data_IF_284864730549
#
_entry.id   IF_284864730549
#
_cell.length_a   1.000
_cell.length_b   1.000
_cell.length_c   1.000
_cell.angle_alpha   90.00
_cell.angle_beta   90.00
_cell.angle_gamma   90.00
#
_symmetry.space_group_name_H-M   'P 1'
#
loop_
_entity.id
_entity.type
_entity.pdbx_description
1 polymer ?
#
# COMPACT_ATOMS: atom_id res chain seq x y z
N UNK A 1 -8.48 -13.44 3.56
CA UNK A 1 -7.83 -14.19 2.27
C UNK A 1 -8.26 -15.47 1.99
N UNK A 2 -8.54 -15.55 0.91
CA UNK A 2 -9.08 -16.86 0.73
C UNK A 2 -8.12 -17.73 0.27
N UNK A 3 -7.83 -19.40 0.99
CA UNK A 3 -6.67 -20.40 1.34
C UNK A 3 -6.29 -20.39 -0.24
N UNK A 4 -6.89 -20.70 -1.63
CA UNK A 4 -6.73 -20.46 -2.63
C UNK A 4 -5.54 -19.38 -3.54
N UNK A 5 -5.89 -17.73 -2.92
CA UNK A 5 -5.26 -16.50 -3.01
C UNK A 5 -3.73 -16.59 -2.14
N UNK A 6 -4.19 -17.53 -1.28
CA UNK A 6 -2.82 -17.54 -0.70
C UNK A 6 -1.49 -18.45 -1.29
N UNK A 7 -2.34 -19.95 -1.62
CA UNK A 7 -1.27 -20.19 -2.30
C UNK A 7 -0.80 -19.91 -4.08
N UNK A 8 -1.17 -18.67 -4.68
CA UNK A 8 -0.92 -17.93 -5.56
C UNK A 8 0.31 -17.24 -5.13
N UNK A 9 0.13 -16.49 -3.94
CA UNK A 9 1.15 -16.23 -3.66
C UNK A 9 2.71 -16.31 -3.34
N UNK A 10 2.07 -17.80 -2.80
CA UNK A 10 3.42 -18.86 -2.43
C UNK A 10 4.14 -18.97 -3.75
N UNK A 11 3.50 -19.54 -5.24
CA UNK A 11 4.02 -19.94 -6.20
C UNK A 11 5.20 -18.83 -6.76
N UNK A 12 4.97 -17.83 -6.65
CA UNK A 12 5.41 -16.86 -6.95
C UNK A 12 6.99 -16.04 -6.50
N UNK A 13 6.61 -16.77 -5.26
CA UNK A 13 8.15 -16.58 -4.05
C UNK A 13 9.49 -17.38 -4.73
N UNK A 14 10.12 -16.88 -5.28
CA UNK A 14 11.53 -17.26 -5.36
C UNK A 14 11.96 -17.99 -4.50
N UNK A 15 12.11 -19.54 -4.73
CA UNK A 15 12.37 -20.55 -3.65
C UNK A 15 11.72 -20.96 -2.61
N UNK A 16 10.82 -21.85 -2.90
CA UNK A 16 10.33 -22.98 -1.71
C UNK A 16 10.02 -24.02 -2.33
N UNK A 17 10.95 -25.19 -2.36
CA UNK A 17 11.32 -26.04 -2.45
C UNK A 17 10.16 -27.07 -1.49
N UNK A 18 9.93 -26.11 -0.15
CA UNK A 18 9.08 -26.92 0.72
C UNK A 18 7.86 -26.67 0.78
N UNK A 19 7.33 -26.02 -0.24
CA UNK A 19 5.60 -25.55 0.01
C UNK A 19 5.24 -27.29 -0.50
N UNK A 20 6.11 -27.96 -1.33
CA UNK A 20 5.71 -29.45 -1.58
C UNK A 20 5.34 -30.07 -0.18
N UNK A 21 5.93 -29.92 0.96
CA UNK A 21 5.82 -30.07 2.28
C UNK A 21 4.92 -30.06 2.85
N UNK A 22 4.24 -29.13 2.65
CA UNK A 22 3.16 -27.70 3.48
C UNK A 22 2.19 -27.64 3.27
N UNK A 23 1.52 -28.37 1.74
CA UNK A 23 0.37 -28.98 1.37
C UNK A 23 -0.25 -29.72 1.62
N UNK A 24 -1.27 -30.31 2.28
CA UNK A 24 -2.08 -31.54 2.66
C UNK A 24 -2.18 -33.01 1.68
N UNK A 25 -1.56 -33.84 1.67
CA UNK A 25 -1.71 -35.02 0.79
C UNK A 25 -3.08 -34.75 -0.61
N UNK A 26 -3.57 -33.70 0.17
CA UNK A 26 -4.51 -33.93 -1.14
C UNK A 26 -4.99 -31.80 -1.45
N UNK A 27 -4.15 -31.52 -1.72
CA UNK A 27 -3.70 -30.10 -2.16
C UNK A 27 -3.48 -29.87 -3.60
N UNK A 28 -3.60 -28.72 -4.40
CA UNK A 28 -2.97 -28.86 -5.84
C UNK A 28 -1.82 -28.93 -5.94
N UNK A 29 -1.12 -29.74 -7.12
CA UNK A 29 -0.32 -29.64 -7.46
C UNK A 29 0.14 -28.79 -8.21
N UNK A 30 1.86 -28.37 -8.26
CA UNK A 30 2.16 -26.81 -8.78
C UNK A 30 1.97 -27.18 -10.83
N UNK A 31 2.04 -28.06 -10.92
CA UNK A 31 1.51 -28.27 -12.33
C UNK A 31 -0.44 -27.76 -12.48
N UNK A 32 -0.98 -28.62 -11.58
CA UNK A 32 -2.78 -28.44 -11.25
C UNK A 32 -2.62 -26.70 -11.39
N UNK A 33 -1.72 -26.34 -10.38
CA UNK A 33 -2.19 -24.57 -10.70
C UNK A 33 -1.67 -23.63 -11.65
N UNK A 34 -0.28 -23.92 -11.74
CA UNK A 34 -0.08 -23.51 -13.69
C UNK A 34 -1.04 -23.64 -14.67
N UNK A 35 -1.14 -25.06 -14.65
CA UNK A 35 -2.61 -25.27 -15.71
C UNK A 35 -3.99 -24.16 -15.73
N UNK A 36 -4.13 -24.32 -14.37
CA UNK A 36 -5.18 -23.27 -13.67
C UNK A 36 -5.22 -21.99 -13.96
N UNK A 37 -4.15 -21.48 -13.65
CA UNK A 37 -3.46 -20.28 -14.12
C UNK A 37 -3.73 -19.57 -16.03
N UNK A 38 -2.73 -20.93 -16.45
CA UNK A 38 -2.56 -20.63 -17.69
C UNK A 38 -4.32 -20.56 -18.34
N UNK A 39 -5.02 -21.28 -17.86
CA UNK A 39 -6.29 -21.27 -18.61
C UNK A 39 -6.87 -20.27 -18.42
N UNK A 40 -7.13 -19.52 -17.11
CA UNK A 40 -7.72 -18.33 -16.45
C UNK A 40 -6.76 -17.34 -17.28
N UNK A 41 -5.77 -17.08 -17.39
CA UNK A 41 -5.48 -15.78 -18.03
C UNK A 41 -5.77 -16.20 -19.63
N UNK A 42 -5.60 -17.14 -20.35
CA UNK A 42 -6.35 -17.08 -21.65
C UNK A 42 -7.63 -16.51 -21.63
N UNK A 43 -8.24 -17.08 -20.79
CA UNK A 43 -9.82 -16.31 -20.61
C UNK A 43 -10.03 -15.05 -19.96
N UNK A 44 -9.46 -14.46 -19.10
CA UNK A 44 -9.32 -13.35 -18.78
C UNK A 44 -7.79 -12.30 -18.56
N UNK A 45 -7.39 -12.11 -19.79
CA UNK A 45 -6.26 -11.98 -19.55
C UNK A 45 -5.97 -10.46 -18.33
N UNK A 46 -6.82 -9.41 -18.64
CA UNK A 46 -7.16 -8.92 -17.92
C UNK A 46 -6.98 -8.75 -16.27
N UNK A 47 -8.29 -9.54 -15.86
CA UNK A 47 -8.32 -10.21 -14.73
C UNK A 47 -7.02 -10.92 -14.38
N UNK A 48 -6.26 -11.81 -14.95
CA UNK A 48 -5.33 -12.14 -14.41
C UNK A 48 -4.09 -11.39 -14.15
N UNK A 49 -4.13 -10.12 -14.58
CA UNK A 49 -3.05 -9.25 -15.21
C UNK A 49 -2.98 -8.43 -13.77
N UNK A 50 -4.34 -8.14 -13.37
CA UNK A 50 -4.45 -7.69 -11.99
C UNK A 50 -4.10 -8.17 -10.97
N UNK A 51 -4.49 -9.51 -10.59
CA UNK A 51 -4.04 -10.69 -9.84
C UNK A 51 -2.54 -10.79 -9.75
N UNK A 52 -1.83 -11.05 -10.68
CA UNK A 52 -0.49 -10.84 -11.04
C UNK A 52 0.45 -9.38 -10.46
N UNK A 53 -0.32 -8.50 -10.90
CA UNK A 53 -0.01 -7.33 -10.68
C UNK A 53 -0.17 -7.08 -9.13
N UNK A 54 -1.13 -7.13 -8.21
CA UNK A 54 -1.99 -7.61 -6.96
C UNK A 54 -1.20 -7.77 -6.16
N UNK A 55 -0.72 -9.20 -6.17
CA UNK A 55 -0.08 -10.66 -5.41
C UNK A 55 1.05 -10.45 -5.94
N UNK A 56 1.29 -10.78 -6.87
CA UNK A 56 2.72 -11.15 -7.37
C UNK A 56 3.80 -10.08 -7.68
N UNK A 57 3.42 -8.90 -7.81
CA UNK A 57 4.09 -7.39 -7.87
C UNK A 57 4.79 -7.58 -9.42
N UNK A 58 3.95 -8.30 -10.26
CA UNK A 58 4.38 -8.39 -11.91
C UNK A 58 4.61 -7.32 -12.53
N UNK A 59 5.39 -6.70 -13.09
CA UNK A 59 5.62 -5.34 -13.75
C UNK A 59 5.53 -5.52 -15.40
N UNK A 60 5.31 -6.86 -15.98
CA UNK A 60 4.84 -6.66 -16.98
C UNK A 60 2.84 -6.50 -16.92
N UNK A 61 2.29 -7.58 -16.17
CA UNK A 61 0.80 -6.86 -15.70
C UNK A 61 0.32 -5.59 -15.60
N UNK A 62 0.93 -4.43 -15.14
CA UNK A 62 0.94 -3.52 -14.88
C UNK A 62 1.54 -2.28 -16.44
N UNK A 63 1.92 -3.39 -17.53
CA UNK A 63 1.55 -2.71 -18.51
C UNK A 63 0.60 -3.19 -19.41
N UNK A 64 0.04 -4.61 -19.27
CA UNK A 64 -1.00 -4.73 -19.94
C UNK A 64 -2.19 -3.90 -19.35
N UNK A 65 -2.17 -3.77 -17.85
CA UNK A 65 -3.29 -2.83 -17.57
C UNK A 65 -3.44 -1.71 -18.06
N UNK A 66 -2.44 -0.89 -18.34
CA UNK A 66 -2.60 0.42 -18.90
C UNK A 66 -2.52 0.71 -20.16
N UNK A 67 -2.43 -0.53 -21.46
CA UNK A 67 -2.68 -0.85 -22.50
C UNK A 67 -4.24 -0.86 -22.22
N UNK A 68 -4.81 -1.57 -21.96
CA UNK A 68 -6.36 -1.92 -21.47
C UNK A 68 -7.18 -0.58 -21.38
N UNK A 69 -6.68 0.18 -20.28
CA UNK A 69 -6.81 1.79 -19.89
C UNK A 69 -6.84 2.17 -21.70
N UNK A 70 -5.62 2.16 -21.79
CA UNK A 70 -5.03 3.21 -23.14
C UNK A 70 -6.65 2.93 -24.44
N UNK A 71 -7.06 1.54 -24.05
CA UNK A 71 -7.57 1.13 -25.29
C UNK A 71 -9.41 1.56 -24.85
N UNK A 72 -9.50 1.94 -23.81
CA UNK A 72 -10.87 2.45 -23.73
C UNK A 72 -11.14 3.83 -23.87
N UNK A 73 -12.47 3.99 -24.38
CA UNK A 73 -13.09 4.97 -25.06
C UNK A 73 -13.41 6.20 -23.87
N UNK A 74 -12.80 7.52 -24.45
CA UNK A 74 -12.76 8.41 -23.99
C UNK A 74 -13.68 9.50 -24.44
N UNK A 75 -14.21 9.31 -25.57
CA UNK A 75 -15.13 9.86 -26.20
C UNK A 75 -16.12 11.09 -25.25
N UNK A 76 -16.76 10.70 -24.40
CA UNK A 76 -17.49 11.68 -23.28
C UNK A 76 -16.99 12.26 -22.62
N UNK A 77 -15.53 12.62 -22.66
CA UNK A 77 -15.54 13.95 -22.20
C UNK A 77 -15.63 15.55 -23.12
N UNK A 78 -16.19 16.18 -22.49
CA UNK A 78 -15.99 17.54 -22.91
C UNK A 78 -15.02 18.82 -22.78
N UNK A 79 -13.72 17.36 -22.75
CA UNK A 79 -12.48 18.14 -22.34
C UNK A 79 -11.51 17.86 -22.66
N UNK A 80 -10.54 18.07 -23.63
CA UNK A 80 -9.37 17.70 -24.14
C UNK A 80 -8.43 17.18 -23.26
N UNK A 81 -8.02 16.35 -22.82
CA UNK A 81 -6.76 15.85 -21.55
C UNK A 81 -5.51 15.66 -22.72
N UNK A 82 -4.45 16.34 -22.28
CA UNK A 82 -2.85 15.95 -22.03
C UNK A 82 -2.59 14.66 -22.22
N UNK A 83 -1.48 14.13 -23.32
CA UNK A 83 -1.63 12.63 -23.03
C UNK A 83 -1.09 12.21 -21.78
N UNK A 84 0.22 13.25 -20.63
CA UNK A 84 0.21 13.19 -18.95
C UNK A 84 -1.01 12.97 -18.69
N UNK A 85 -1.66 13.71 -18.44
CA UNK A 85 -3.63 13.79 -17.66
C UNK A 85 -4.08 12.72 -17.87
N UNK A 86 -3.96 11.85 -19.05
CA UNK A 86 -4.60 10.93 -19.48
C UNK A 86 -4.24 9.68 -18.91
N UNK A 87 -2.98 9.41 -19.09
CA UNK A 87 -1.87 8.54 -18.47
C UNK A 87 -2.16 8.52 -16.55
N UNK A 88 -2.15 9.58 -16.13
CA UNK A 88 -2.27 10.21 -14.62
C UNK A 88 -3.74 8.98 -14.04
N UNK A 89 -4.83 9.71 -15.10
CA UNK A 89 -6.44 8.74 -14.77
C UNK A 89 -6.13 7.57 -14.61
N UNK A 90 -5.33 6.79 -15.88
CA UNK A 90 -5.10 5.36 -15.92
C UNK A 90 -4.28 5.06 -14.35
N UNK A 91 -3.21 6.00 -14.15
CA UNK A 91 -2.27 5.64 -12.51
C UNK A 91 -3.68 5.35 -11.36
N UNK A 92 -4.55 6.74 -11.60
CA UNK A 92 -5.50 6.59 -10.52
C UNK A 92 -6.36 5.37 -10.60
N UNK A 93 -6.95 4.99 -11.55
CA UNK A 93 -7.29 3.55 -11.59
C UNK A 93 -6.82 2.65 -11.01
N UNK A 94 -5.93 2.14 -12.05
CA UNK A 94 -4.59 1.31 -11.60
C UNK A 94 -4.36 0.90 -10.12
N UNK A 95 -4.15 2.31 -9.43
CA UNK A 95 -3.58 2.14 -8.22
C UNK A 95 -5.17 1.59 -6.91
N UNK A 96 -5.74 2.31 -7.30
CA UNK A 96 -7.02 1.84 -6.44
C UNK A 96 -7.63 0.49 -7.18
N UNK A 97 -7.74 -0.08 -8.09
CA UNK A 97 -7.85 -1.87 -8.32
C UNK A 97 -6.61 -2.60 -6.97
N UNK A 98 -5.62 -1.55 -7.91
CA UNK A 98 -4.61 -2.96 -7.28
C UNK A 98 -3.96 -2.17 -5.73
N UNK A 99 -5.16 -1.60 -4.81
CA UNK A 99 -5.02 -1.40 -3.42
C UNK A 99 -3.28 -0.71 -3.09
N UNK A 100 -3.22 -0.17 -3.90
CA UNK A 100 -1.54 0.90 -4.13
C UNK A 100 -2.02 2.64 -3.34
N UNK A 101 -1.81 2.62 -2.54
CA UNK A 101 -1.62 4.54 -1.92
C UNK A 101 -1.58 5.22 -3.10
N UNK A 102 -2.38 6.20 -3.82
CA UNK A 102 -2.05 6.85 -4.37
C UNK A 102 -0.86 8.76 -3.85
N UNK A 103 -0.52 9.26 -4.10
CA UNK A 103 0.61 10.17 -3.99
C UNK A 103 -0.36 11.64 -2.78
N UNK A 104 -1.88 11.68 -3.08
CA UNK A 104 -2.72 12.59 -2.18
C UNK A 104 -2.84 11.46 -0.77
N UNK A 105 -2.52 10.65 -0.41
CA UNK A 105 -3.45 9.59 0.98
C UNK A 105 -1.55 9.28 1.28
N UNK A 106 -0.08 9.48 0.63
CA UNK A 106 0.35 9.32 1.32
C UNK A 106 0.77 10.12 2.16
N UNK A 107 0.61 11.29 2.38
CA UNK A 107 1.21 11.97 3.91
C UNK A 107 0.19 11.44 4.82
N UNK A 108 -1.02 11.40 4.39
CA UNK A 108 -1.97 10.56 5.51
C UNK A 108 -1.39 9.33 6.37
N UNK A 109 -0.81 8.62 5.37
CA UNK A 109 -0.82 7.02 5.35
C UNK A 109 0.64 7.23 6.33
N UNK A 110 1.77 8.20 5.65
CA UNK A 110 2.98 7.94 6.80
C UNK A 110 3.01 8.61 8.13
N UNK A 111 1.80 9.70 8.26
CA UNK A 111 1.68 10.18 9.81
C UNK A 111 0.90 8.71 10.85
N UNK A 112 0.02 7.92 9.78
CA UNK A 112 -0.26 7.12 10.79
C UNK A 112 0.81 5.69 11.18
N UNK A 113 1.39 5.49 9.93
CA UNK A 113 2.75 4.52 10.29
C UNK A 113 3.80 5.24 10.92
N UNK A 114 4.09 6.58 11.36
CA UNK A 114 4.65 7.06 12.31
C UNK A 114 4.17 7.05 13.63
N UNK A 115 2.79 7.09 13.22
CA UNK A 115 2.35 6.65 15.06
C UNK A 115 2.25 5.16 15.74
N UNK A 116 1.97 4.49 14.97
CA UNK A 116 1.25 3.09 15.24
C UNK A 116 1.52 1.75 14.75
N UNK A 117 3.06 1.94 14.07
CA UNK A 117 3.84 0.81 13.57
C UNK A 117 4.14 0.30 14.73
N UNK A 118 4.90 -0.57 14.59
CA UNK A 118 5.60 -1.47 15.39
C UNK A 118 6.97 -0.74 15.26
N UNK A 119 7.29 -0.36 13.91
CA UNK A 119 8.70 0.15 14.22
C UNK A 119 8.56 1.35 15.27
N UNK A 120 7.67 2.25 14.89
CA UNK A 120 7.25 3.07 15.17
C UNK A 120 7.31 3.58 17.15
N UNK A 121 6.44 2.44 17.88
CA UNK A 121 6.38 1.33 18.91
C UNK A 121 7.64 1.75 19.68
N UNK A 122 8.54 1.05 19.09
CA UNK A 122 10.05 0.73 19.49
C UNK A 122 10.99 1.85 19.64
N UNK A 123 10.98 2.76 18.42
CA UNK A 123 11.60 4.00 18.63
C UNK A 123 11.35 4.90 19.11
N UNK A 124 10.29 4.91 19.45
CA UNK A 124 9.47 5.85 20.47
C UNK A 124 9.86 5.45 21.83
N UNK A 125 9.81 4.53 22.16
CA UNK A 125 10.92 3.51 23.46
C UNK A 125 12.13 4.22 23.66
N UNK A 126 13.36 4.11 22.63
CA UNK A 126 14.04 4.00 22.29
C UNK A 126 14.57 5.76 23.05
N UNK A 127 13.60 6.72 21.96
CA UNK A 127 13.85 8.17 22.73
C UNK A 127 13.33 8.35 23.83
N UNK A 128 12.02 8.14 24.17
CA UNK A 128 11.85 8.37 25.63
C UNK A 128 13.43 7.55 26.47
N UNK A 129 13.80 6.54 26.76
CA UNK A 129 14.80 6.46 27.35
C UNK A 129 16.07 6.89 26.89
N UNK A 130 16.20 7.51 25.76
CA UNK A 130 17.57 8.14 25.79
C UNK A 130 17.22 9.79 26.66
N UNK A 131 16.23 10.71 26.52
CA UNK A 131 15.35 11.77 26.62
C UNK A 131 14.93 11.66 28.38
N UNK A 132 14.90 10.51 29.08
CA UNK A 132 15.15 10.69 30.12
C UNK A 132 16.52 10.64 31.10
N UNK A 133 17.57 9.66 29.92
CA UNK A 133 19.28 9.56 30.32
C UNK A 133 19.57 11.26 30.37
N UNK A 134 19.20 11.44 29.21
CA UNK A 134 19.63 13.10 28.99
C UNK A 134 19.21 13.68 30.43
N UNK A 135 18.24 14.12 30.53
CA UNK A 135 17.12 14.91 32.11
C UNK A 135 18.24 14.36 33.29
N UNK A 136 18.72 13.20 33.25
CA UNK A 136 19.64 12.95 34.70
C UNK A 136 21.12 13.57 34.25
N UNK A 137 21.48 13.43 33.16
CA UNK A 137 22.80 13.97 33.34
C UNK A 137 22.44 15.32 33.50
N UNK A 138 21.81 16.20 32.56
CA UNK A 138 21.39 17.60 33.14
C UNK A 138 21.43 18.36 34.82
N UNK A 139 20.87 17.24 35.27
CA UNK A 139 20.34 17.30 36.98
C UNK A 139 22.27 17.09 37.35
N UNK A 140 22.63 16.20 36.66
CA UNK A 140 24.39 15.70 37.55
C UNK A 140 24.96 16.75 37.33
N UNK A 141 25.17 17.60 35.94
CA UNK A 141 25.39 18.90 35.55
C UNK A 141 25.45 20.10 36.78
N UNK A 142 24.51 20.33 37.29
CA UNK A 142 24.09 21.15 38.68
C UNK A 142 24.32 20.97 39.25
N UNK A 143 24.90 19.48 39.83
CA UNK A 143 25.54 18.89 41.28
C UNK A 143 27.23 19.16 41.02
N UNK A 144 28.08 18.84 40.24
CA UNK A 144 29.14 18.91 39.58
C UNK A 144 29.83 19.88 39.83
N UNK A 145 30.85 20.08 40.69
CA UNK A 145 31.90 21.15 40.86
C UNK A 145 33.10 20.61 39.57
N UNK A 146 33.49 19.94 38.98
CA UNK A 146 34.81 19.45 38.64
C UNK A 146 34.11 19.94 36.84
N UNK A 147 35.04 20.95 36.50
CA UNK A 147 34.32 21.07 34.85
C UNK A 147 34.96 19.85 34.15
N UNK A 148 35.64 19.03 34.04
CA UNK A 148 36.18 18.22 33.17
C UNK A 148 34.63 16.68 33.06
N UNK A 149 34.14 16.55 34.16
CA UNK A 149 33.03 15.78 34.59
C UNK A 149 31.98 16.50 33.66
N UNK A 150 31.57 17.49 34.28
CA UNK A 150 30.56 19.11 33.58
C UNK A 150 30.91 18.52 31.85
N UNK A 151 31.91 18.68 31.40
CA UNK A 151 32.28 18.78 29.82
C UNK A 151 32.00 16.91 29.38
N UNK A 152 32.37 16.19 29.91
CA UNK A 152 32.13 14.38 29.57
C UNK A 152 30.35 14.59 29.47
N UNK A 153 29.41 15.07 30.65
CA UNK A 153 28.29 14.71 30.42
C UNK A 153 27.31 15.41 29.44
N UNK A 154 28.12 16.74 29.10
CA UNK A 154 27.81 18.06 28.19
C UNK A 154 27.92 17.20 26.63
N UNK A 155 28.70 16.14 26.75
CA UNK A 155 29.65 15.54 25.24
C UNK A 155 28.49 14.52 25.05
N UNK A 156 27.96 13.62 26.28
CA UNK A 156 27.10 12.84 26.16
C UNK A 156 25.95 12.81 26.02
N UNK A 157 25.44 14.20 26.33
CA UNK A 157 24.20 14.50 25.75
C UNK A 157 23.68 14.92 24.96
N UNK A 158 24.85 15.43 23.88
CA UNK A 158 24.87 15.78 22.68
C UNK A 158 24.59 14.49 21.67
N UNK A 159 25.69 13.84 22.23
CA UNK A 159 25.33 12.20 21.54
C UNK A 159 24.46 11.43 21.97
N UNK A 160 23.72 11.83 22.98
CA UNK A 160 21.87 11.56 22.75
C UNK A 160 21.23 12.34 21.87
N UNK A 161 21.11 13.34 22.17
CA UNK A 161 20.23 14.15 21.06
C UNK A 161 20.65 13.99 19.75
N UNK A 162 21.81 13.70 19.03
CA UNK A 162 22.32 13.14 17.72
C UNK A 162 21.26 12.15 17.28
N UNK A 163 21.41 11.19 18.45
CA UNK A 163 21.44 9.77 18.33
C UNK A 163 19.56 9.65 18.37
N UNK A 164 18.65 10.55 19.06
CA UNK A 164 17.56 10.95 19.11
C UNK A 164 16.72 11.47 17.76
N UNK A 165 17.73 12.16 17.11
CA UNK A 165 17.35 12.87 15.90
C UNK A 165 17.27 12.16 14.66
N UNK A 166 18.32 11.30 14.75
CA UNK A 166 18.73 9.97 13.57
C UNK A 166 17.57 8.93 13.74
N UNK A 167 17.27 8.66 15.14
CA UNK A 167 15.93 7.72 15.57
C UNK A 167 14.54 8.45 14.87
N UNK A 168 14.72 9.50 15.05
CA UNK A 168 13.35 10.60 14.34
C UNK A 168 13.37 10.72 12.71
N UNK A 169 14.67 10.66 12.02
CA UNK A 169 14.44 10.56 10.61
C UNK A 169 14.16 9.47 10.04
N UNK A 170 14.96 8.52 10.67
CA UNK A 170 14.79 6.92 10.19
C UNK A 170 13.26 6.14 10.36
N UNK A 171 12.39 6.69 11.14
CA UNK A 171 11.10 6.95 11.39
C UNK A 171 10.46 7.58 10.35
N UNK A 172 10.63 8.17 9.96
CA UNK A 172 10.29 9.50 8.70
C UNK A 172 10.55 8.69 7.57
N UNK A 173 11.46 8.11 7.55
CA UNK A 173 11.71 7.41 6.05
C UNK A 173 11.08 6.22 6.08
N UNK A 174 11.22 5.53 7.29
CA UNK A 174 10.31 3.98 7.14
C UNK A 174 8.78 3.97 6.96
N UNK A 175 8.53 5.42 7.51
CA UNK A 175 6.97 5.94 7.37
C UNK A 175 6.49 6.02 6.17
N UNK A 176 7.43 7.17 5.30
CA UNK A 176 6.69 7.24 3.63
C UNK A 176 7.20 6.34 2.84
N UNK A 177 8.35 5.52 2.92
CA UNK A 177 8.46 3.97 2.43
C UNK A 177 7.05 3.61 2.50
N UNK A 178 7.02 3.08 3.54
CA UNK A 178 5.44 2.27 3.97
C UNK A 178 4.49 2.78 3.82
N UNK A 179 4.07 4.20 3.24
CA UNK A 179 3.05 4.70 2.90
C UNK A 179 2.83 5.04 1.37
N UNK A 180 3.85 4.16 0.55
CA UNK A 180 4.12 4.31 -0.95
C UNK A 180 3.96 2.72 -0.78
N UNK A 181 4.36 1.88 0.20
CA UNK A 181 3.90 0.23 -0.40
C UNK A 181 2.61 -0.29 0.21
N UNK A 182 1.70 -0.24 0.99
CA UNK A 182 0.87 -0.32 1.36
C UNK A 182 -0.36 0.87 1.75
N UNK A 183 -1.49 0.82 1.30
CA UNK A 183 -2.56 1.47 1.99
C UNK A 183 -3.27 0.52 3.42
N UNK A 184 -2.85 -0.35 3.68
CA UNK A 184 -3.22 -1.37 5.13
C UNK A 184 -2.86 -0.64 6.37
N UNK A 185 -3.46 -0.17 7.16
CA UNK A 185 -3.74 0.54 8.06
C UNK A 185 -2.94 -0.30 9.64
N UNK A 186 -1.42 0.34 10.02
CA UNK A 186 -0.77 -0.34 10.83
C UNK A 186 -0.96 -0.33 11.94
N UNK A 187 -2.21 0.18 12.41
CA UNK A 187 -2.69 0.21 13.62
C UNK A 187 -3.40 -0.88 13.95
N UNK A 188 -4.59 -1.00 13.13
CA UNK A 188 -5.52 -2.52 13.56
C UNK A 188 -4.95 -3.59 12.71
N UNK A 189 -3.72 -3.34 11.95
CA UNK A 189 -3.05 -4.64 11.06
C UNK A 189 -4.11 -5.06 10.16
N UNK A 190 -4.81 -4.23 9.56
CA UNK A 190 -5.92 -4.55 8.41
C UNK A 190 -7.22 -5.44 8.38
N UNK A 191 -7.41 -5.24 9.80
CA UNK A 191 -8.75 -5.89 10.40
C UNK A 191 -9.64 -5.10 10.65
N UNK A 192 -9.72 -3.42 10.95
CA UNK A 192 -10.64 -2.78 10.83
C UNK A 192 -10.51 -2.00 12.85
N UNK A 193 -10.21 -3.76 13.17
CA UNK A 193 -10.89 -3.59 14.75
C UNK A 193 -9.36 -2.93 15.45
N UNK A 194 -9.51 -2.57 16.62
CA UNK A 194 -8.43 -2.65 17.68
C UNK A 194 -8.72 -3.86 18.61
N UNK A 195 -7.20 -4.78 18.54
CA UNK A 195 -7.30 -5.89 19.05
C UNK A 195 -7.76 -5.96 20.44
N UNK A 196 -7.16 -4.83 21.38
CA UNK A 196 -7.19 -5.09 22.46
C UNK A 196 -8.65 -4.58 23.09
N UNK A 197 -9.51 -3.49 22.11
CA UNK A 197 -10.36 -2.93 22.62
C UNK A 197 -11.95 -3.51 21.88
N UNK A 198 -11.65 -4.20 20.77
CA UNK A 198 -12.45 -4.30 19.95
C UNK A 198 -13.30 -3.70 19.46
N UNK A 199 -13.21 -2.28 18.87
CA UNK A 199 -13.48 -1.03 18.79
C UNK A 199 -13.12 -0.99 17.58
N UNK A 200 -14.11 -0.46 16.37
CA UNK A 200 -13.46 0.31 15.68
C UNK A 200 -12.41 1.43 15.27
N UNK A 201 -11.46 0.86 14.14
CA UNK A 201 -10.19 1.70 14.41
C UNK A 201 -11.00 3.11 13.77
N UNK A 202 -10.31 4.16 14.48
CA UNK A 202 -10.71 5.40 14.02
C UNK A 202 -9.99 5.57 12.84
N UNK A 203 -8.48 5.02 12.78
CA UNK A 203 -7.59 5.76 12.12
C UNK A 203 -7.91 5.50 10.50
N UNK A 204 -8.71 3.90 10.31
CA UNK A 204 -9.41 3.49 9.13
C UNK A 204 -10.75 3.37 9.19
N UNK A 205 -11.96 4.01 9.43
CA UNK A 205 -12.95 4.47 10.24
C UNK A 205 -13.56 2.44 10.12
N UNK A 206 -12.89 1.85 10.69
CA UNK A 206 -12.97 0.18 10.62
C UNK A 206 -12.82 -0.20 9.50
N UNK A 207 -12.35 0.39 8.52
CA UNK A 207 -12.24 -1.02 7.23
C UNK A 207 -10.75 -1.56 7.20
N UNK A 208 -10.04 -1.36 7.96
CA UNK A 208 -8.71 -1.78 7.95
C UNK A 208 -7.87 -1.16 6.92
N UNK A 209 -7.85 -0.61 5.91
CA UNK A 209 -7.00 -0.37 5.15
C UNK A 209 -7.60 1.09 4.54
N UNK A 210 -6.67 2.19 4.18
CA UNK A 210 -7.73 3.10 3.69
C UNK A 210 -7.47 3.20 2.45
N UNK A 211 -8.86 3.80 1.87
CA UNK A 211 -9.82 3.74 0.94
C UNK A 211 -9.18 4.61 -0.04
N UNK A 212 -8.89 4.72 -1.44
CA UNK A 212 -9.31 6.14 -2.46
C UNK A 212 -10.56 6.90 -2.19
N UNK A 213 -10.68 7.85 -2.05
CA UNK A 213 -11.88 8.94 -1.88
C UNK A 213 -11.60 9.74 -3.28
N UNK A 214 -12.75 10.35 -3.66
CA UNK A 214 -13.03 11.15 -4.42
C UNK A 214 -11.95 12.04 -4.54
N UNK A 215 -11.92 12.79 -2.98
CA UNK A 215 -10.97 13.71 -3.01
C UNK A 215 -9.79 13.45 -2.84
N UNK A 216 -9.66 12.30 -3.08
CA UNK A 216 -7.91 11.99 -2.92
C UNK A 216 -7.59 11.91 -4.67
N UNK A 217 -8.62 11.70 -5.12
CA UNK A 217 -8.32 11.45 -7.02
C UNK A 217 -8.10 12.88 -7.42
N UNK A 218 -9.25 13.70 -6.86
CA UNK A 218 -9.21 15.03 -7.25
C UNK A 218 -7.81 15.95 -7.00
N UNK A 219 -7.40 15.73 -5.88
CA UNK A 219 -6.06 16.51 -5.17
C UNK A 219 -4.67 15.77 -6.31
N UNK A 220 -5.04 14.15 -6.59
CA UNK A 220 -4.01 13.66 -7.06
C UNK A 220 -3.59 14.52 -8.55
N UNK A 221 -4.99 14.47 -9.13
CA UNK A 221 -5.52 14.46 -10.75
C UNK A 221 -4.66 16.27 -10.89
N UNK A 222 -5.15 17.21 -9.83
CA UNK A 222 -5.18 18.27 -10.03
C UNK A 222 -3.56 18.78 -9.87
N UNK A 223 -2.73 17.89 -8.81
CA UNK A 223 -1.50 18.02 -8.81
C UNK A 223 -0.73 17.61 -10.07
N UNK A 224 -1.05 16.66 -11.04
CA UNK A 224 -0.74 16.23 -11.89
C UNK A 224 -0.85 17.29 -13.59
N UNK A 225 -1.94 17.86 -13.40
CA UNK A 225 -2.88 18.74 -14.41
C UNK A 225 -1.59 19.67 -14.87
N UNK A 226 -2.00 20.15 -16.30
CA UNK A 226 -1.57 21.08 -16.53
C UNK A 226 -1.70 23.29 -15.94
N UNK A 227 -1.49 23.59 -15.50
CA UNK A 227 -1.75 24.69 -15.07
C UNK A 227 -2.90 25.47 -15.80
N UNK A 228 -2.96 25.48 -17.05
CA UNK A 228 -3.65 26.46 -17.95
C UNK A 228 -5.47 24.97 -17.81
N UNK A 229 -5.23 24.06 -17.64
CA UNK A 229 -6.09 22.90 -17.65
C UNK A 229 -6.78 22.92 -16.03
N UNK A 230 -6.36 23.33 -14.86
CA UNK A 230 -6.81 22.70 -13.84
C UNK A 230 -8.38 23.38 -13.22
N UNK A 231 -8.55 24.91 -13.96
CA UNK A 231 -9.93 24.92 -13.85
C UNK A 231 -10.86 25.01 -15.03
N UNK A 232 -10.61 23.99 -15.87
CA UNK A 232 -11.03 23.16 -16.47
C UNK A 232 -11.60 21.70 -16.05
N UNK A 233 -10.85 21.03 -15.40
CA UNK A 233 -10.49 20.39 -14.39
C UNK A 233 -11.76 19.69 -13.34
N UNK A 234 -11.42 21.33 -12.83
CA UNK A 234 -12.40 21.54 -11.47
C UNK A 234 -14.19 21.63 -12.23
N UNK A 235 -14.05 22.02 -13.34
CA UNK A 235 -15.67 22.60 -14.13
C UNK A 235 -16.11 20.79 -14.42
N UNK A 236 -15.40 20.04 -14.86
CA UNK A 236 -15.56 18.71 -15.08
C UNK A 236 -15.63 17.72 -14.42
N UNK A 237 -14.79 17.91 -13.52
CA UNK A 237 -14.83 17.02 -12.53
C UNK A 237 -15.77 15.47 -12.10
N UNK A 238 -17.23 16.37 -12.25
CA UNK A 238 -18.07 15.62 -11.91
C UNK A 238 -17.80 14.30 -13.09
N UNK A 239 -17.93 14.33 -14.54
CA UNK A 239 -17.89 13.70 -15.47
C UNK A 239 -16.49 12.98 -15.60
N UNK A 240 -15.13 13.60 -14.97
CA UNK A 240 -14.15 12.90 -15.31
C UNK A 240 -14.32 11.75 -14.15
N UNK A 241 -14.94 11.82 -13.00
CA UNK A 241 -15.00 11.02 -12.01
C UNK A 241 -16.61 9.86 -12.19
N UNK A 242 -17.09 10.32 -12.60
CA UNK A 242 -17.85 8.65 -13.13
C UNK A 242 -16.86 8.49 -14.36
N UNK A 243 -16.25 8.34 -15.30
CA UNK A 243 -15.16 7.63 -16.22
C UNK A 243 -14.74 7.11 -15.47
N UNK A 244 -13.73 7.82 -14.16
CA UNK A 244 -12.55 6.96 -13.55
C UNK A 244 -13.69 5.76 -12.52
N UNK A 245 -14.47 6.38 -12.18
CA UNK A 245 -15.64 4.70 -11.72
C UNK A 245 -16.26 3.94 -12.61
N UNK A 246 -16.76 4.44 -13.98
CA UNK A 246 -17.04 3.20 -15.20
C UNK A 246 -15.31 2.00 -15.30
N UNK A 247 -14.16 2.90 -15.80
CA UNK A 247 -13.26 2.46 -15.60
C UNK A 247 -12.96 1.15 -14.13
N UNK A 248 -12.82 2.17 -13.50
CA UNK A 248 -12.65 1.34 -12.28
C UNK A 248 -13.78 -0.32 -11.87
N UNK A 249 -14.98 0.04 -12.37
CA UNK A 249 -15.70 -1.11 -12.61
C UNK A 249 -15.91 -1.85 -13.48
N UNK A 250 -15.45 -1.43 -14.11
CA UNK A 250 -14.77 -2.12 -15.74
C UNK A 250 -13.65 -3.38 -14.86
N UNK A 251 -12.82 -2.98 -14.24
CA UNK A 251 -11.69 -3.44 -14.14
C UNK A 251 -12.04 -4.64 -12.56
N UNK A 252 -12.63 -4.11 -11.59
CA UNK A 252 -13.43 -5.19 -10.91
C UNK A 252 -14.38 -6.04 -11.07
N UNK A 253 -15.02 -6.21 -12.39
CA UNK A 253 -15.83 -7.26 -12.76
C UNK A 253 -14.38 -8.19 -13.55
N UNK A 254 -13.57 -7.80 -14.24
CA UNK A 254 -12.19 -8.95 -14.82
C UNK A 254 -11.41 -9.64 -13.43
N UNK A 255 -11.28 -8.63 -12.55
CA UNK A 255 -10.58 -9.45 -11.22
C UNK A 255 -11.49 -10.15 -10.54
N UNK A 256 -12.88 -10.25 -10.74
CA UNK A 256 -13.43 -10.85 -10.04
C UNK A 256 -14.11 -12.26 -11.17
N UNK A 257 -14.05 -11.95 -12.32
CA UNK A 257 -14.50 -13.09 -13.12
C UNK A 257 -13.33 -14.40 -13.15
N UNK A 258 -12.08 -13.75 -13.39
CA UNK A 258 -10.54 -13.96 -13.49
C UNK A 258 -10.59 -15.01 -11.81
N UNK A 259 -11.09 -14.18 -10.60
CA UNK A 259 -10.90 -15.26 -9.25
C UNK A 259 -11.67 -16.34 -9.54
N UNK A 260 -13.25 -15.85 -9.65
CA UNK A 260 -14.44 -17.05 -9.94
C UNK A 260 -13.94 -17.90 -10.86
N UNK A 261 -13.34 -18.13 -11.62
CA UNK A 261 -12.73 -18.96 -12.92
C UNK A 261 -11.67 -19.21 -12.38
N UNK A 262 -10.50 -19.41 -11.65
CA UNK A 262 -9.50 -19.76 -11.14
C UNK A 262 -10.11 -20.61 -9.80
N UNK A 263 -10.93 -20.34 -8.83
CA UNK A 263 -11.33 -20.84 -8.31
C UNK A 263 -12.61 -22.37 -8.51
N UNK A 264 -12.86 -22.13 -9.66
CA UNK A 264 -13.91 -23.22 -10.08
C UNK A 264 -12.66 -23.97 -10.76
N UNK A 265 -12.10 -23.69 -11.45
CA UNK A 265 -10.74 -24.53 -12.01
C UNK A 265 -10.53 -25.19 -11.32
N UNK A 266 -9.40 -24.38 -9.72
CA UNK A 266 -9.11 -25.51 -8.40
C UNK A 266 -10.18 -26.39 -8.11
N UNK A 267 -11.41 -25.85 -7.82
CA UNK A 267 -11.99 -26.97 -7.46
C UNK A 267 -12.57 -27.99 -8.04
N UNK A 268 -12.49 -27.84 -9.89
CA UNK A 268 -12.50 -28.82 -10.62
C UNK A 268 -10.85 -30.25 -10.47
N UNK A 269 -9.84 -29.56 -10.30
CA UNK A 269 -8.75 -30.63 -9.96
C UNK A 269 -8.91 -30.95 -8.40
N UNK A 270 -9.96 -30.97 -7.52
CA UNK A 270 -9.94 -31.06 -6.32
C UNK A 270 -11.21 -32.01 -5.84
N UNK A 271 -12.24 -32.48 -7.09
CA UNK A 271 -12.65 -33.55 -7.11
C UNK A 271 -13.13 -34.81 -8.00
N UNK A 272 -11.80 -35.05 -8.38
CA UNK A 272 -11.20 -36.27 -9.19
C UNK A 272 -10.26 -36.88 -7.66
#
# INVERSE_FOLDING_TARGET
>A
MSKKLELLTLLSAARTMKWEESVSKNGPTKEQLLGAMGLAQRDNPIGMAILNAKYLHCAYSLVVLRDFLGSLEVHRLEIRLASNELNHLHYLVMADVLNVPIDSQQARLASVWRRYSAYAARTQKSIEALSKAMRSMERAIEIKTNPFESSRLQANIASHQTRIDTQKQLLADYAQKKAAESAKCPRCKATGVIPKTQRPCESCDGVGEFRTMEADWKASFLGAALPAHKELIIRHWPAIVHLLQEWRTQLYRHEAEALSTLEKRLSAEFED
#
